data_IF_054783796544
#
_entry.id   IF_054783796544
#
_cell.length_a   1.000
_cell.length_b   1.000
_cell.length_c   1.000
_cell.angle_alpha   90.00
_cell.angle_beta   90.00
_cell.angle_gamma   90.00
#
_symmetry.space_group_name_H-M   'P 1'
#
loop_
_entity.id
_entity.type
_entity.pdbx_description
1 polymer ?
#
# COMPACT_ATOMS: atom_id res chain seq x y z
N UNK A 1 26.65 37.38 -56.86
CA UNK A 1 25.51 36.91 -56.87
C UNK A 1 26.04 35.11 -56.77
N UNK A 2 25.22 34.40 -55.00
CA UNK A 2 23.86 34.24 -55.09
C UNK A 2 23.50 33.92 -53.02
N UNK A 3 22.76 34.57 -52.59
CA UNK A 3 22.39 34.02 -51.11
C UNK A 3 22.18 33.04 -50.15
N UNK A 4 22.67 33.15 -49.12
CA UNK A 4 22.21 31.68 -48.22
C UNK A 4 20.57 31.56 -48.58
N UNK A 5 19.93 30.98 -47.51
CA UNK A 5 20.13 29.47 -46.59
C UNK A 5 20.02 28.41 -46.51
N UNK A 6 20.39 27.54 -46.08
CA UNK A 6 18.80 26.93 -44.86
C UNK A 6 19.60 25.77 -43.70
N UNK A 7 19.40 26.18 -42.63
CA UNK A 7 19.24 25.88 -41.13
C UNK A 7 17.50 25.35 -41.39
N UNK A 8 17.57 23.81 -41.35
CA UNK A 8 16.41 23.57 -40.79
C UNK A 8 15.91 22.08 -41.40
N UNK A 9 17.15 20.73 -40.57
CA UNK A 9 16.01 18.95 -40.74
C UNK A 9 17.10 18.56 -39.65
N UNK A 10 16.42 19.03 -38.43
CA UNK A 10 16.70 18.24 -37.13
C UNK A 10 15.73 18.19 -36.27
N UNK A 11 14.71 18.68 -36.60
CA UNK A 11 13.55 19.14 -35.45
C UNK A 11 12.13 18.28 -35.87
N UNK A 12 12.32 16.79 -36.53
CA UNK A 12 11.06 15.94 -36.46
C UNK A 12 11.47 14.35 -36.34
N UNK A 13 12.49 14.19 -35.12
CA UNK A 13 12.55 12.86 -34.48
C UNK A 13 12.18 12.75 -33.30
N UNK A 14 11.84 13.65 -32.65
CA UNK A 14 11.33 13.72 -30.97
C UNK A 14 9.95 13.31 -30.84
N UNK A 15 9.05 13.80 -31.82
CA UNK A 15 7.32 13.30 -31.57
C UNK A 15 7.18 11.94 -31.74
N UNK A 16 8.02 10.98 -31.99
CA UNK A 16 7.67 9.59 -31.72
C UNK A 16 7.71 8.73 -30.48
N UNK A 17 8.35 9.69 -29.67
CA UNK A 17 8.15 9.40 -28.11
C UNK A 17 6.71 9.77 -27.00
N UNK A 18 6.33 10.57 -27.74
CA UNK A 18 4.74 11.05 -27.26
C UNK A 18 3.44 9.92 -27.45
N UNK A 19 3.28 8.87 -28.34
CA UNK A 19 2.61 8.05 -28.34
C UNK A 19 3.30 6.51 -27.28
N UNK A 20 2.98 6.69 -26.47
CA UNK A 20 2.64 6.21 -25.70
C UNK A 20 1.65 5.71 -24.31
N UNK A 21 1.07 6.63 -24.57
CA UNK A 21 -0.21 6.92 -24.10
C UNK A 21 -1.32 5.95 -24.62
N UNK A 22 -0.66 4.89 -24.30
CA UNK A 22 -1.97 3.59 -24.57
C UNK A 22 -2.15 3.48 -23.29
N UNK A 23 -2.88 4.41 -22.64
CA UNK A 23 -3.70 3.96 -21.72
C UNK A 23 -4.64 3.14 -22.29
N UNK A 24 -4.84 1.74 -21.66
CA UNK A 24 -5.51 1.12 -22.11
C UNK A 24 -6.39 0.55 -21.01
N UNK A 25 -7.49 1.65 -20.76
CA UNK A 25 -8.11 1.40 -19.73
C UNK A 25 -8.75 0.04 -19.36
N UNK A 26 -7.75 -0.65 -18.70
CA UNK A 26 -8.33 -2.03 -18.77
C UNK A 26 -9.12 -2.07 -17.05
N UNK A 27 -10.46 -1.81 -17.10
CA UNK A 27 -11.32 -1.74 -16.66
C UNK A 27 -11.44 -2.03 -15.03
N UNK A 28 -11.59 -1.46 -14.08
CA UNK A 28 -11.10 -1.92 -12.24
C UNK A 28 -11.81 -2.87 -12.19
N UNK A 29 -11.26 -4.27 -11.45
CA UNK A 29 -12.59 -5.11 -11.43
C UNK A 29 -12.85 -5.45 -10.04
N UNK A 30 -13.94 -4.50 -10.05
CA UNK A 30 -14.34 -4.11 -8.74
C UNK A 30 -14.71 -5.43 -7.70
N UNK A 31 -14.56 -6.96 -7.88
CA UNK A 31 -14.69 -7.88 -7.23
C UNK A 31 -12.81 -7.79 -6.43
N UNK A 32 -12.13 -7.46 -6.80
CA UNK A 32 -11.02 -7.36 -6.00
C UNK A 32 -10.20 -5.78 -5.37
N UNK A 33 -10.97 -4.41 -6.00
CA UNK A 33 -10.80 -3.35 -5.20
C UNK A 33 -11.52 -3.60 -3.76
N UNK A 34 -10.94 -3.18 -2.95
CA UNK A 34 -11.93 -2.65 -1.49
C UNK A 34 -12.73 -1.28 -1.72
N UNK A 35 -13.69 -1.33 -1.18
CA UNK A 35 -14.42 -0.33 -1.00
C UNK A 35 -14.44 0.93 0.20
N UNK A 36 -14.01 2.20 -0.28
CA UNK A 36 -13.60 2.87 0.89
C UNK A 36 -15.27 3.61 1.55
N UNK A 37 -16.18 3.64 0.77
CA UNK A 37 -17.42 4.17 1.34
C UNK A 37 -18.10 3.25 2.58
N UNK A 38 -17.90 2.23 2.58
CA UNK A 38 -18.06 1.52 3.83
C UNK A 38 -16.76 1.31 4.42
N UNK A 39 -16.15 1.77 5.92
CA UNK A 39 -14.94 1.51 6.83
C UNK A 39 -14.97 -0.32 7.00
N UNK A 40 -16.31 -1.03 6.59
CA UNK A 40 -15.73 -2.27 6.41
C UNK A 40 -14.88 -2.99 5.67
N UNK A 41 -13.52 -2.93 5.69
CA UNK A 41 -12.94 -4.32 4.56
C UNK A 41 -13.42 -5.40 4.79
N UNK A 42 -13.18 -5.97 3.43
CA UNK A 42 -13.53 -7.62 3.49
C UNK A 42 -12.45 -8.12 4.59
N UNK A 43 -13.91 -8.34 5.94
CA UNK A 43 -13.15 -9.38 7.28
C UNK A 43 -13.87 -8.33 8.34
N UNK A 44 -14.42 -7.13 8.62
CA UNK A 44 -14.91 -6.27 9.56
C UNK A 44 -15.71 -7.28 10.36
N UNK A 45 -16.06 -8.78 10.69
CA UNK A 45 -17.43 -9.29 11.20
C UNK A 45 -16.09 -10.30 11.89
N UNK A 46 -14.98 -9.91 12.37
CA UNK A 46 -14.40 -11.16 13.54
C UNK A 46 -14.34 -9.82 14.63
N UNK A 47 -14.67 -10.44 15.49
CA UNK A 47 -14.99 -9.87 17.24
C UNK A 47 -13.62 -8.89 17.30
N UNK A 48 -13.49 -7.46 17.82
CA UNK A 48 -12.60 -6.73 18.29
C UNK A 48 -11.09 -7.09 17.78
N UNK A 49 -10.76 -7.65 16.95
CA UNK A 49 -9.53 -8.06 16.68
C UNK A 49 -8.82 -6.79 16.46
N UNK A 50 -7.60 -6.71 17.66
CA UNK A 50 -6.85 -5.31 17.67
C UNK A 50 -5.71 -4.53 16.58
N UNK A 51 -5.55 -6.01 15.54
CA UNK A 51 -5.19 -5.69 14.55
C UNK A 51 -5.53 -4.83 13.26
N UNK A 52 -7.48 -4.51 13.76
CA UNK A 52 -8.35 -3.54 12.93
C UNK A 52 -7.51 -2.03 12.00
N UNK A 53 -7.17 -1.34 13.42
CA UNK A 53 -6.52 -0.19 12.94
C UNK A 53 -5.44 -0.31 11.94
N UNK A 54 -4.63 -1.05 12.21
CA UNK A 54 -3.06 -1.38 11.54
C UNK A 54 -3.47 -1.79 9.80
N UNK A 55 -4.62 -3.24 9.81
CA UNK A 55 -5.03 -3.48 8.82
C UNK A 55 -6.15 -2.37 7.94
N UNK A 56 -6.71 -1.09 8.43
CA UNK A 56 -7.34 -0.24 7.86
C UNK A 56 -6.16 0.66 7.50
N UNK A 57 -5.11 1.15 8.08
CA UNK A 57 -4.25 2.06 7.73
C UNK A 57 -3.54 1.44 6.50
N UNK A 58 -2.95 0.00 6.52
CA UNK A 58 -2.26 -0.41 5.59
C UNK A 58 -3.02 -0.53 4.89
N UNK A 59 -4.49 -0.91 4.47
CA UNK A 59 -5.29 -0.95 3.63
C UNK A 59 -5.59 0.59 2.43
N UNK A 60 -5.27 1.45 3.12
CA UNK A 60 -5.49 2.78 2.52
C UNK A 60 -4.51 3.71 2.18
N UNK A 61 -3.74 3.27 2.67
CA UNK A 61 -2.04 3.65 2.32
C UNK A 61 -1.55 2.84 1.26
N UNK A 62 -2.13 1.69 1.20
CA UNK A 62 -1.17 1.03 -0.20
C UNK A 62 -2.03 1.30 -1.55
N UNK A 63 -3.43 1.60 -1.53
CA UNK A 63 -4.48 2.38 -2.32
C UNK A 63 -3.99 3.11 -2.56
N UNK A 64 -3.89 4.54 -2.01
CA UNK A 64 -2.95 5.62 -2.39
C UNK A 64 -2.14 5.57 -2.76
N UNK A 65 -0.93 4.57 -2.43
CA UNK A 65 0.38 4.49 -3.16
C UNK A 65 0.40 3.54 -4.04
N UNK A 66 -0.26 2.56 -4.91
CA UNK A 66 -0.33 1.71 -5.46
C UNK A 66 0.12 2.00 -7.00
N UNK A 67 -0.19 3.55 -7.32
CA UNK A 67 -0.22 4.16 -8.32
C UNK A 67 1.62 4.40 -8.79
N UNK A 68 2.56 4.42 -7.65
CA UNK A 68 4.28 4.80 -7.61
C UNK A 68 4.40 3.09 -8.80
N UNK A 69 5.21 3.45 -9.30
CA UNK A 69 6.07 2.58 -10.61
C UNK A 69 7.21 2.15 -9.50
N UNK A 70 7.63 2.11 -8.41
CA UNK A 70 8.50 1.22 -7.65
C UNK A 70 7.79 -0.33 -7.02
N UNK A 71 8.68 -1.18 -7.10
CA UNK A 71 8.52 -2.34 -6.82
C UNK A 71 7.39 -2.33 -5.76
N UNK A 72 6.54 -3.36 -5.39
CA UNK A 72 5.46 -3.37 -4.95
C UNK A 72 6.02 -3.75 -3.06
N UNK A 73 6.98 -4.12 -3.06
CA UNK A 73 7.82 -4.27 -2.00
C UNK A 73 8.29 -3.36 -1.21
N UNK A 74 9.02 -2.51 -1.80
CA UNK A 74 9.40 -0.89 -1.15
C UNK A 74 8.11 0.10 -1.26
N UNK A 75 7.14 0.19 -2.14
CA UNK A 75 5.82 0.03 -1.47
C UNK A 75 5.44 -0.03 -0.33
N UNK A 76 5.03 -1.43 -0.13
CA UNK A 76 4.43 -1.85 1.15
C UNK A 76 5.52 -1.67 2.34
N UNK A 77 6.94 -1.50 2.45
CA UNK A 77 7.50 -0.26 3.21
C UNK A 77 7.62 0.88 3.38
N UNK A 78 7.04 1.85 2.65
CA UNK A 78 6.63 3.09 2.90
C UNK A 78 4.95 3.19 3.18
N UNK A 79 4.31 2.19 3.07
CA UNK A 79 3.06 1.95 3.89
C UNK A 79 3.12 1.85 5.01
N UNK A 80 3.94 0.66 5.49
CA UNK A 80 4.52 -0.02 6.86
C UNK A 80 5.17 1.58 8.13
N UNK A 81 5.75 1.89 6.90
CA UNK A 81 6.77 3.73 7.81
C UNK A 81 5.55 4.55 7.81
N UNK A 82 4.77 4.96 6.99
CA UNK A 82 3.17 5.66 7.29
C UNK A 82 2.10 5.05 8.05
N UNK A 83 2.41 3.90 8.31
CA UNK A 83 1.27 3.10 9.80
C UNK A 83 2.00 3.24 10.95
N UNK A 84 3.25 3.32 11.00
CA UNK A 84 4.36 3.65 12.50
C UNK A 84 3.37 3.82 13.41
N UNK A 85 2.77 5.46 13.41
CA UNK A 85 1.77 5.98 14.78
C UNK A 85 1.46 4.57 15.43
N UNK A 86 -0.29 3.67 14.42
CA UNK A 86 -0.78 2.63 14.61
C UNK A 86 -0.21 1.66 15.14
N UNK A 87 1.06 1.46 14.60
CA UNK A 87 1.23 -0.02 14.92
C UNK A 87 2.28 -0.16 16.05
N UNK A 88 3.06 1.47 16.71
CA UNK A 88 3.24 1.74 17.67
C UNK A 88 2.87 1.41 18.78
N UNK A 89 0.74 2.46 18.39
CA UNK A 89 0.59 1.67 20.08
C UNK A 89 -0.45 0.78 20.19
N UNK A 90 -0.22 -0.12 18.90
CA UNK A 90 -0.78 -1.52 19.08
C UNK A 90 0.37 -2.73 19.83
N UNK A 91 1.74 -2.30 19.28
CA UNK A 91 3.17 -2.86 20.14
C UNK A 91 3.14 -2.23 21.59
N UNK A 92 2.46 -1.34 22.24
CA UNK A 92 2.69 -0.64 23.22
C UNK A 92 1.20 -1.32 24.02
N UNK A 93 0.39 -1.71 23.58
CA UNK A 93 -1.18 -2.33 23.93
C UNK A 93 -0.94 -4.07 23.89
N UNK A 94 0.51 -5.07 23.34
CA UNK A 94 0.78 -5.96 24.19
C UNK A 94 1.62 -5.87 24.82
N UNK A 95 2.68 -5.28 25.10
CA UNK A 95 3.85 -4.80 25.67
C UNK A 95 2.86 -5.04 27.63
N UNK A 96 1.76 -4.31 27.52
CA UNK A 96 1.64 -4.37 28.81
C UNK A 96 0.95 -5.52 28.99
N UNK A 97 0.45 -6.27 28.48
CA UNK A 97 0.01 -7.79 28.50
C UNK A 97 1.22 -9.27 28.56
N UNK A 98 2.11 -8.86 27.35
CA UNK A 98 3.50 -9.80 28.40
C UNK A 98 4.22 -9.36 29.31
N UNK A 99 4.22 -8.01 29.74
CA UNK A 99 4.60 -8.11 31.42
C UNK A 99 4.16 -9.10 32.20
N UNK A 100 2.86 -9.63 32.22
CA UNK A 100 2.58 -10.64 33.18
C UNK A 100 2.45 -11.85 32.88
N UNK A 101 3.05 -12.35 31.81
CA UNK A 101 2.74 -13.75 31.03
C UNK A 101 4.47 -14.12 30.62
N UNK A 102 5.82 -13.65 30.22
CA UNK A 102 6.40 -13.86 29.74
C UNK A 102 6.54 -15.04 28.64
N UNK A 103 5.44 -15.16 27.74
CA UNK A 103 5.22 -16.09 27.03
C UNK A 103 5.98 -15.87 25.33
N UNK A 104 7.28 -16.79 25.10
CA UNK A 104 7.54 -16.74 23.87
C UNK A 104 6.57 -17.88 23.53
N UNK A 105 5.79 -17.24 22.07
CA UNK A 105 5.25 -18.42 21.06
C UNK A 105 5.84 -18.66 19.79
N UNK A 106 5.31 -19.93 19.51
CA UNK A 106 6.05 -20.04 17.86
C UNK A 106 5.07 -19.11 17.26
N UNK A 107 6.20 -19.06 16.16
CA UNK A 107 5.56 -18.37 14.86
C UNK A 107 4.73 -19.58 14.39
N UNK A 108 3.23 -19.51 13.84
CA UNK A 108 2.57 -20.15 12.95
C UNK A 108 2.87 -20.68 11.54
N UNK A 109 3.46 -19.37 11.10
CA UNK A 109 4.08 -19.87 9.90
C UNK A 109 5.58 -20.60 9.58
N UNK A 110 6.66 -20.33 10.32
CA UNK A 110 7.93 -20.38 11.04
C UNK A 110 8.42 -21.47 11.42
N UNK A 111 7.37 -21.85 12.83
CA UNK A 111 7.37 -22.89 13.62
C UNK A 111 8.39 -22.52 14.59
N UNK A 112 9.51 -21.37 14.59
CA UNK A 112 10.51 -20.63 15.36
C UNK A 112 10.08 -20.09 16.29
N UNK A 113 10.62 -19.95 17.86
CA UNK A 113 10.34 -18.93 18.75
C UNK A 113 10.17 -17.64 18.57
N UNK A 114 9.37 -16.89 18.78
CA UNK A 114 8.77 -15.48 18.20
C UNK A 114 8.39 -14.58 19.38
N UNK A 115 8.15 -12.96 18.98
CA UNK A 115 7.58 -12.63 19.99
C UNK A 115 6.50 -11.70 19.44
N UNK A 116 5.53 -11.09 20.35
CA UNK A 116 3.95 -10.58 19.69
C UNK A 116 4.96 -8.93 18.93
N UNK A 117 5.74 -8.54 19.13
CA UNK A 117 6.46 -7.43 18.41
C UNK A 117 6.50 -7.89 16.94
N UNK A 118 7.26 -9.04 16.20
CA UNK A 118 7.86 -9.70 15.45
C UNK A 118 6.49 -9.77 14.92
N UNK A 119 5.68 -10.64 15.27
CA UNK A 119 4.28 -10.85 14.56
C UNK A 119 3.54 -9.82 14.00
N UNK A 120 3.38 -8.62 15.07
CA UNK A 120 2.92 -7.39 14.49
C UNK A 120 3.57 -6.47 13.30
N UNK A 121 4.97 -6.87 13.04
CA UNK A 121 5.58 -6.38 12.09
C UNK A 121 5.88 -7.11 10.65
N UNK A 122 5.40 -8.31 11.06
CA UNK A 122 5.19 -9.25 10.05
C UNK A 122 3.66 -9.29 9.65
N UNK A 123 2.33 -8.88 10.36
CA UNK A 123 1.30 -8.54 9.48
C UNK A 123 1.14 -7.37 8.93
N UNK A 124 1.83 -6.05 9.60
CA UNK A 124 1.69 -5.04 8.80
C UNK A 124 2.42 -4.97 7.48
N UNK A 125 3.91 -5.66 7.51
CA UNK A 125 4.29 -6.02 6.12
C UNK A 125 3.42 -6.81 5.40
N UNK A 126 3.01 -7.96 5.30
CA UNK A 126 2.28 -8.50 4.89
C UNK A 126 0.87 -8.54 4.39
N UNK A 127 0.29 -7.23 4.90
CA UNK A 127 -1.11 -6.55 4.72
C UNK A 127 -0.55 -5.55 3.85
N UNK A 128 0.11 -4.58 4.10
CA UNK A 128 0.65 -3.67 3.21
C UNK A 128 1.07 -4.48 1.24
N UNK A 129 2.11 -5.29 1.75
CA UNK A 129 2.27 -5.89 0.38
C UNK A 129 1.03 -6.45 -0.55
N UNK A 130 0.23 -7.41 0.16
CA UNK A 130 -1.46 -8.00 -0.17
C UNK A 130 -1.82 -6.89 -0.85
N UNK A 131 -2.00 -5.69 -0.06
CA UNK A 131 -3.47 -4.51 -0.46
C UNK A 131 -2.27 -3.48 -1.97
N UNK A 132 -0.93 -3.62 -1.83
CA UNK A 132 -0.10 -2.88 -3.23
C UNK A 132 -0.96 -3.64 -4.11
N UNK A 133 -0.41 -4.71 -3.88
CA UNK A 133 -0.75 -5.88 -5.09
C UNK A 133 -2.08 -5.69 -5.49
N UNK A 134 -3.14 -5.95 -4.89
CA UNK A 134 -4.39 -6.10 -5.03
C UNK A 134 -4.92 -4.66 -5.41
N UNK A 135 -4.67 -3.94 -5.04
CA UNK A 135 -4.89 -2.37 -5.78
C UNK A 135 -4.02 -2.29 -6.85
N UNK A 136 -2.90 -2.94 -7.27
CA UNK A 136 -2.42 -2.89 -9.00
C UNK A 136 -3.01 -3.78 -10.04
N UNK A 137 -3.12 -4.85 -9.33
CA UNK A 137 -3.67 -6.28 -10.35
C UNK A 137 -5.24 -5.69 -10.88
N UNK A 138 -5.75 -5.29 -9.60
CA UNK A 138 -6.99 -4.44 -9.61
C UNK A 138 -7.29 -3.20 -10.70
N UNK A 139 -6.23 -2.89 -10.48
CA UNK A 139 -6.20 -1.15 -10.98
C UNK A 139 -7.72 -0.28 -10.43
N UNK A 140 -7.24 -0.61 -8.99
CA UNK A 140 -7.99 0.58 -8.16
C UNK A 140 -8.02 1.86 -8.16
N UNK A 141 -8.97 2.29 -7.61
CA UNK A 141 -9.10 4.10 -7.08
C UNK A 141 -8.48 4.09 -6.16
N UNK A 142 -7.37 5.00 -5.76
CA UNK A 142 -7.34 5.22 -4.49
C UNK A 142 -8.59 5.87 -3.28
N UNK A 143 -8.54 5.48 -2.41
CA UNK A 143 -9.09 6.62 -1.24
C UNK A 143 -9.14 8.23 -1.39
N UNK A 144 -10.44 8.32 -0.88
CA UNK A 144 -10.44 9.76 -0.87
C UNK A 144 -9.32 10.28 0.18
N UNK A 145 -8.78 11.17 -0.28
CA UNK A 145 -7.72 12.22 0.71
C UNK A 145 -8.46 13.51 0.99
N UNK A 146 -7.83 13.52 2.55
CA UNK A 146 -8.02 14.63 3.31
C UNK A 146 -6.69 15.19 3.96
N UNK A 147 -6.35 17.02 3.52
CA UNK A 147 -4.63 17.49 4.55
C UNK A 147 -3.77 16.34 3.68
N UNK A 148 -3.95 15.77 2.48
CA UNK A 148 -2.78 14.86 1.98
C UNK A 148 -2.78 13.53 2.15
N UNK A 149 -3.53 13.12 3.46
CA UNK A 149 -3.50 11.92 4.22
C UNK A 149 -4.27 11.33 2.90
N UNK A 150 -4.90 9.70 2.88
CA UNK A 150 -6.13 9.18 3.04
C UNK A 150 -7.06 9.45 4.17
N UNK A 151 -8.51 9.64 3.93
CA UNK A 151 -9.31 10.02 5.13
C UNK A 151 -9.43 9.00 5.51
N UNK A 152 -9.89 9.05 7.29
CA UNK A 152 -10.56 7.72 7.63
C UNK A 152 -9.34 7.21 8.55
N UNK A 153 -8.17 7.92 8.65
CA UNK A 153 -7.11 7.44 9.68
C UNK A 153 -6.97 8.18 10.79
#
# INVERSE_FOLDING_TARGET
MIRQPVMAALALATLALAACENGHEAMSNPKICADFRNNAGPGAAAASDPSTPVDECARRWAYSLAGSKDGAEIVAEAVVAACAPVLSRWNQASLGQTANSGEQALSLTTGQPTNPLAEHSSFAQGRALFYVVQARAGRCKPPPVTNGLPAGL
#
